data_IF_790343855265
#
_entry.id   IF_790343855265
#
_cell.length_a   1.000
_cell.length_b   1.000
_cell.length_c   1.000
_cell.angle_alpha   90.00
_cell.angle_beta   90.00
_cell.angle_gamma   90.00
#
_symmetry.space_group_name_H-M   'P 1'
#
loop_
_entity.id
_entity.type
_entity.pdbx_description
1 polymer ?
#
# COMPACT_ATOMS: atom_id res chain seq x y z
N UNK A 1 -10.20 15.89 -17.31
CA UNK A 1 -9.10 15.46 -16.75
C UNK A 1 -9.44 13.20 -16.10
N UNK A 2 -9.21 12.53 -16.21
CA UNK A 2 -9.79 11.21 -15.33
C UNK A 2 -9.13 11.03 -14.24
N UNK A 3 -9.86 10.29 -13.66
CA UNK A 3 -9.32 10.20 -12.06
C UNK A 3 -8.10 8.61 -12.17
N UNK A 4 -7.32 9.09 -10.93
CA UNK A 4 -6.11 8.04 -10.64
C UNK A 4 -6.82 7.12 -10.53
N UNK A 5 -7.86 6.78 -9.24
CA UNK A 5 -8.44 5.72 -8.59
C UNK A 5 -9.54 6.45 -8.72
N UNK A 6 -10.77 5.57 -8.92
CA UNK A 6 -12.02 5.58 -9.20
C UNK A 6 -12.33 4.72 -8.13
N UNK A 7 -13.40 4.54 -7.19
CA UNK A 7 -13.94 3.46 -6.32
C UNK A 7 -15.64 3.92 -6.34
N UNK A 8 -16.23 2.87 -6.60
CA UNK A 8 -17.60 3.31 -7.26
C UNK A 8 -18.41 2.04 -6.48
N UNK A 9 -19.46 2.46 -6.02
CA UNK A 9 -20.84 1.60 -4.86
C UNK A 9 -19.97 -0.02 -4.50
N UNK A 10 -19.04 0.62 -3.56
CA UNK A 10 -17.75 -0.68 -3.17
C UNK A 10 -18.60 -1.26 -1.95
N UNK A 11 -19.16 -2.63 -1.97
CA UNK A 11 -19.55 -3.43 -0.39
C UNK A 11 -18.18 -4.32 -0.57
N UNK A 12 -18.48 -4.77 1.01
CA UNK A 12 -17.85 -6.15 1.73
C UNK A 12 -18.37 -6.36 2.81
N UNK A 13 -18.52 -7.31 2.71
CA UNK A 13 -18.93 -8.20 3.98
C UNK A 13 -18.16 -9.15 4.66
N UNK A 14 -17.64 -9.10 6.00
CA UNK A 14 -17.30 -10.78 6.49
C UNK A 14 -18.29 -11.60 7.12
N UNK A 15 -18.05 -13.10 6.60
CA UNK A 15 -18.71 -13.78 6.85
C UNK A 15 -17.68 -14.76 8.26
N UNK A 16 -18.62 -14.88 9.32
CA UNK A 16 -17.94 -15.26 10.56
C UNK A 16 -18.82 -16.68 10.92
N UNK A 17 -18.83 -17.85 11.36
CA UNK A 17 -19.94 -18.86 11.92
C UNK A 17 -20.56 -18.04 13.11
N UNK A 18 -20.46 -16.82 13.35
CA UNK A 18 -21.16 -15.91 14.20
C UNK A 18 -22.47 -15.06 13.60
N UNK A 19 -22.04 -14.76 12.49
CA UNK A 19 -22.85 -14.27 11.18
C UNK A 19 -22.00 -13.71 10.46
N UNK A 20 -22.76 -12.68 9.55
CA UNK A 20 -22.19 -11.65 8.77
C UNK A 20 -22.34 -10.35 8.90
N UNK A 21 -20.97 -9.67 8.86
CA UNK A 21 -20.81 -8.25 9.66
C UNK A 21 -19.90 -7.35 8.04
N UNK A 22 -20.90 -6.15 7.71
CA UNK A 22 -20.48 -5.38 6.96
C UNK A 22 -19.69 -4.33 7.35
N UNK A 23 -18.57 -4.95 6.63
CA UNK A 23 -17.23 -3.43 6.85
C UNK A 23 -16.88 -2.84 5.80
N UNK A 24 -17.62 -2.58 4.85
CA UNK A 24 -17.95 -1.66 3.81
C UNK A 24 -19.45 -1.56 3.25
N UNK A 25 -19.79 -0.66 2.90
CA UNK A 25 -21.44 -0.40 2.37
C UNK A 25 -21.50 1.07 1.50
N UNK A 26 -21.77 0.66 -0.08
CA UNK A 26 -22.05 1.38 -0.95
C UNK A 26 -20.84 2.72 -0.79
N UNK A 27 -19.46 2.09 -0.72
CA UNK A 27 -18.84 3.33 -0.64
C UNK A 27 -18.07 3.95 -2.33
N UNK A 28 -18.43 5.19 -2.53
CA UNK A 28 -18.12 5.61 -3.68
C UNK A 28 -17.04 6.88 -3.23
N UNK A 29 -16.21 6.93 -4.05
CA UNK A 29 -15.20 8.17 -4.20
C UNK A 29 -13.95 8.08 -5.56
N UNK A 30 -13.23 9.17 -5.62
CA UNK A 30 -12.33 9.11 -6.51
C UNK A 30 -11.00 10.11 -5.99
N UNK A 31 -9.89 9.90 -6.75
CA UNK A 31 -8.54 10.57 -6.42
C UNK A 31 -7.71 11.09 -7.68
N UNK A 32 -7.35 12.39 -8.05
CA UNK A 32 -7.03 12.92 -8.41
C UNK A 32 -5.60 12.48 -9.16
N UNK A 33 -4.71 12.41 -9.91
CA UNK A 33 -3.48 12.27 -10.26
C UNK A 33 -3.02 14.42 -8.81
N UNK A 34 -1.81 13.77 -8.49
CA UNK A 34 -1.34 14.45 -7.42
C UNK A 34 -2.14 15.28 -6.25
N UNK A 35 -3.59 14.75 -6.01
CA UNK A 35 -4.18 14.73 -5.07
C UNK A 35 -4.37 14.06 -3.66
N UNK A 36 -4.52 14.33 -2.66
CA UNK A 36 -4.13 13.36 -1.22
C UNK A 36 -5.83 13.54 -0.66
N UNK A 37 -6.01 12.00 -0.08
CA UNK A 37 -6.90 12.13 0.04
C UNK A 37 -6.72 10.86 1.86
N UNK A 38 -7.25 11.95 2.46
CA UNK A 38 -7.44 11.17 3.99
C UNK A 38 -8.69 10.35 4.35
N UNK A 39 -8.35 9.09 4.69
CA UNK A 39 -9.65 8.05 5.24
C UNK A 39 -9.39 8.54 6.81
N UNK A 40 -10.62 8.95 7.21
CA UNK A 40 -10.84 9.22 8.58
C UNK A 40 -12.20 8.34 9.26
N UNK A 41 -12.01 7.71 10.60
CA UNK A 41 -12.87 7.12 11.38
C UNK A 41 -12.35 6.54 12.38
N UNK A 42 -13.28 5.67 13.65
CA UNK A 42 -13.04 4.96 14.49
C UNK A 42 -12.68 4.03 14.30
N UNK A 43 -11.98 3.08 15.31
CA UNK A 43 -11.36 1.78 15.16
C UNK A 43 -12.26 0.84 14.86
N UNK A 44 -12.17 0.26 13.83
CA UNK A 44 -12.66 -0.87 13.05
C UNK A 44 -14.06 -0.57 12.23
N UNK A 45 -14.12 0.51 11.95
CA UNK A 45 -14.70 1.39 10.91
C UNK A 45 -14.62 1.04 9.58
N UNK A 46 -13.90 0.12 9.25
CA UNK A 46 -13.31 -0.41 7.80
C UNK A 46 -11.95 0.29 6.80
N UNK A 47 -11.66 1.20 7.40
CA UNK A 47 -10.52 1.88 7.07
C UNK A 47 -9.43 0.97 6.39
N UNK A 48 -8.96 -0.25 6.79
CA UNK A 48 -7.79 -0.87 6.76
C UNK A 48 -8.61 -1.77 5.50
N UNK A 49 -9.82 -2.47 5.73
CA UNK A 49 -10.45 -3.25 4.95
C UNK A 49 -10.72 -2.62 3.05
N UNK A 50 -11.16 -1.37 2.89
CA UNK A 50 -10.73 -0.38 1.76
C UNK A 50 -9.09 -0.14 1.57
N UNK A 51 -8.37 -0.31 2.08
CA UNK A 51 -6.96 0.14 1.55
C UNK A 51 -6.65 -1.11 0.73
N UNK A 52 -6.95 -2.70 2.05
CA UNK A 52 -6.43 -3.80 1.34
C UNK A 52 -7.42 -4.08 -0.09
N UNK A 53 -8.48 -3.24 -0.06
CA UNK A 53 -9.10 -3.69 -1.18
C UNK A 53 -8.48 -2.68 -2.58
N UNK A 54 -8.27 -1.83 -2.12
CA UNK A 54 -7.51 -0.89 -3.13
C UNK A 54 -6.11 -1.14 -3.74
N UNK A 55 -5.03 -1.74 -2.82
CA UNK A 55 -4.25 -2.55 -2.42
C UNK A 55 -4.54 -4.40 -3.56
N UNK A 56 -5.47 -4.90 -3.86
CA UNK A 56 -6.26 -5.73 -4.25
C UNK A 56 -5.42 -7.16 -3.84
N UNK A 57 -5.59 -7.09 -2.05
CA UNK A 57 -5.53 -7.82 -1.38
C UNK A 57 -6.43 -8.41 -0.93
N UNK A 58 -8.16 -7.62 -1.21
CA UNK A 58 -9.18 -8.33 -0.68
C UNK A 58 -9.75 -8.26 -1.98
N UNK A 59 -10.98 -8.64 -2.27
CA UNK A 59 -12.01 -8.13 -3.18
C UNK A 59 -13.39 -8.00 -3.06
N UNK A 60 -14.03 -6.93 -3.34
CA UNK A 60 -15.42 -6.36 -3.10
C UNK A 60 -16.40 -7.96 -3.48
N UNK A 61 -17.46 -7.56 -2.59
CA UNK A 61 -18.32 -8.72 -2.96
C UNK A 61 -19.58 -7.67 -4.77
N UNK A 62 -19.07 -6.23 -4.77
CA UNK A 62 -20.10 -5.61 -5.00
C UNK A 62 -19.09 -4.41 -5.51
N UNK A 63 -19.72 -3.80 -6.64
CA UNK A 63 -18.98 -2.16 -6.68
C UNK A 63 -17.81 -2.53 -7.64
N UNK A 64 -17.12 -1.52 -7.91
CA UNK A 64 -15.86 -1.42 -8.98
C UNK A 64 -14.99 -0.47 -8.52
N UNK A 65 -13.58 -0.95 -8.12
CA UNK A 65 -12.16 -0.80 -8.16
C UNK A 65 -11.68 -0.34 -9.37
N UNK A 66 -10.77 1.23 -9.54
CA UNK A 66 -10.44 1.64 -11.40
C UNK A 66 -9.65 2.40 -10.76
N UNK A 67 -8.11 1.61 -11.64
CA UNK A 67 -6.70 2.67 -11.60
C UNK A 67 -6.87 3.03 -13.18
N UNK A 68 -6.55 4.54 -13.36
CA UNK A 68 -6.54 4.99 -14.74
C UNK A 68 -7.34 4.46 -15.65
N UNK A 69 -8.40 4.59 -14.90
CA UNK A 69 -9.86 4.18 -16.01
C UNK A 69 -10.02 2.33 -15.89
N UNK A 70 -8.98 1.92 -15.86
CA UNK A 70 -8.92 -0.08 -16.03
C UNK A 70 -9.77 -0.30 -14.84
N UNK A 71 -9.98 -1.72 -14.76
CA UNK A 71 -9.83 -2.43 -13.30
C UNK A 71 -9.18 -2.85 -12.77
N UNK A 72 -9.29 -2.43 -11.67
CA UNK A 72 -8.00 -3.27 -10.74
C UNK A 72 -7.43 -4.39 -10.47
N UNK A 73 -6.47 -4.93 -11.04
CA UNK A 73 -6.07 -6.58 -11.10
C UNK A 73 -4.50 -6.39 -10.30
N UNK A 74 -4.19 -7.44 -10.31
CA UNK A 74 -2.84 -7.53 -9.53
C UNK A 74 -1.56 -7.29 -10.36
N UNK A 75 -1.65 -7.20 -11.43
CA UNK A 75 -0.92 -6.95 -12.65
C UNK A 75 -0.56 -5.97 -13.25
N UNK A 76 -1.48 -4.88 -12.99
CA UNK A 76 -1.55 -3.50 -13.21
C UNK A 76 -1.63 -1.81 -12.33
N UNK A 77 -0.97 -2.00 -11.23
CA UNK A 77 -1.13 -1.18 -10.40
C UNK A 77 0.06 -1.19 -9.68
N UNK A 78 1.22 -0.12 -9.54
CA UNK A 78 2.50 -0.19 -8.94
C UNK A 78 1.76 0.70 -7.94
N UNK A 79 1.75 0.10 -6.79
CA UNK A 79 0.81 0.56 -5.85
C UNK A 79 1.61 0.30 -4.61
N UNK A 80 2.48 1.46 -3.76
CA UNK A 80 3.60 1.18 -2.74
C UNK A 80 2.13 1.24 -1.33
N UNK A 81 2.42 -0.12 -0.88
CA UNK A 81 1.36 0.43 0.48
C UNK A 81 2.34 0.05 1.73
N UNK A 82 2.22 0.70 2.42
CA UNK A 82 2.39 0.51 3.74
C UNK A 82 1.36 0.81 5.14
N UNK A 83 1.80 -0.50 5.69
CA UNK A 83 1.08 -1.17 6.29
C UNK A 83 1.29 -0.47 7.71
N UNK A 84 0.33 -0.92 8.66
CA UNK A 84 0.24 -0.48 10.23
C UNK A 84 0.95 -0.68 11.06
N UNK A 85 2.17 -1.73 11.18
CA UNK A 85 3.39 -2.55 11.59
C UNK A 85 4.53 -2.40 10.41
N UNK A 86 5.34 -2.60 11.19
CA UNK A 86 6.60 -2.75 10.32
C UNK A 86 6.38 -4.11 9.73
N UNK A 87 6.76 -4.24 8.76
CA UNK A 87 6.74 -5.25 7.70
C UNK A 87 8.60 -5.14 6.75
N UNK A 88 9.03 -4.78 7.44
CA UNK A 88 10.45 -5.03 7.31
C UNK A 88 11.04 -6.21 7.15
N UNK A 89 11.85 -6.83 6.76
CA UNK A 89 12.68 -8.58 6.42
C UNK A 89 13.63 -8.24 7.74
N UNK A 90 13.41 -8.10 8.87
CA UNK A 90 14.78 -9.01 9.42
C UNK A 90 16.00 -9.31 8.78
N UNK A 91 15.97 -10.47 8.19
CA UNK A 91 16.84 -11.12 7.63
C UNK A 91 17.67 -10.15 6.33
N UNK A 92 17.25 -8.99 6.30
CA UNK A 92 17.71 -8.04 5.36
C UNK A 92 18.28 -6.75 5.92
N UNK A 93 19.66 -5.81 5.51
CA UNK A 93 19.71 -4.95 6.41
C UNK A 93 18.91 -3.88 5.70
N UNK A 94 18.94 -2.44 6.34
CA UNK A 94 18.48 -1.66 6.18
C UNK A 94 18.09 -1.14 4.57
N UNK A 95 19.43 -1.41 3.95
CA UNK A 95 19.53 -1.03 2.16
C UNK A 95 18.77 -1.84 1.54
N UNK A 96 18.91 -3.04 1.90
CA UNK A 96 17.73 -3.89 1.17
C UNK A 96 16.63 -3.96 1.50
N UNK A 97 16.66 -3.36 2.27
CA UNK A 97 14.72 -3.15 2.24
C UNK A 97 14.50 -2.22 1.99
N UNK A 98 15.05 -0.96 1.83
CA UNK A 98 14.24 0.06 0.67
C UNK A 98 14.85 -0.30 -0.54
N UNK A 99 15.51 -1.02 -0.66
CA UNK A 99 15.43 -1.85 -2.53
C UNK A 99 14.65 -2.72 -2.14
N UNK A 100 13.57 -3.50 -1.53
CA UNK A 100 13.40 -4.13 -1.79
C UNK A 100 11.92 -3.89 -3.23
N UNK A 101 11.00 -2.99 -2.91
CA UNK A 101 10.34 -2.33 -3.93
C UNK A 101 11.01 -2.38 -5.55
N UNK A 102 12.13 -1.61 -5.35
CA UNK A 102 12.81 -2.03 -6.73
C UNK A 102 12.99 -3.57 -7.10
N UNK A 103 13.85 -4.01 -6.40
CA UNK A 103 14.02 -5.50 -6.85
C UNK A 103 12.71 -6.22 -7.32
N UNK A 104 11.85 -5.92 -6.81
CA UNK A 104 9.92 -6.70 -7.17
C UNK A 104 9.74 -6.28 -8.15
N UNK A 105 10.24 -4.99 -8.72
CA UNK A 105 9.97 -4.38 -9.98
C UNK A 105 11.30 -4.61 -11.37
N UNK A 106 11.72 -5.25 -10.83
CA UNK A 106 13.49 -5.08 -11.78
C UNK A 106 13.41 -3.79 -12.43
N UNK A 107 13.77 -2.97 -11.49
CA UNK A 107 14.33 -1.67 -11.49
C UNK A 107 15.18 -1.36 -10.77
N UNK A 108 16.17 -2.23 -10.51
CA UNK A 108 17.61 -1.90 -10.05
C UNK A 108 18.06 -1.32 -10.95
N UNK A 109 18.08 -0.06 -11.32
CA UNK A 109 19.01 0.50 -12.08
C UNK A 109 20.42 1.31 -11.52
N UNK A 110 21.37 1.97 -12.76
CA UNK A 110 22.26 3.02 -11.35
C UNK A 110 21.82 3.98 -11.09
N UNK A 111 20.94 4.62 -11.77
CA UNK A 111 20.20 6.03 -11.40
C UNK A 111 19.11 5.62 -10.43
N UNK A 112 18.37 4.70 -10.38
CA UNK A 112 17.49 4.53 -9.15
C UNK A 112 17.88 4.21 -8.22
N UNK A 113 19.39 3.44 -8.23
CA UNK A 113 20.21 3.18 -6.71
C UNK A 113 21.31 4.42 -6.01
N UNK A 114 21.10 5.39 -7.14
CA UNK A 114 21.75 6.64 -6.62
C UNK A 114 20.91 7.58 -5.87
N UNK A 115 19.55 7.55 -6.66
CA UNK A 115 18.45 8.04 -5.58
C UNK A 115 18.06 7.91 -4.71
N UNK A 116 18.35 5.96 -4.10
CA UNK A 116 17.73 5.69 -2.90
C UNK A 116 19.56 5.86 -2.18
N UNK A 117 20.36 6.24 -2.82
CA UNK A 117 21.49 6.69 -1.78
C UNK A 117 21.18 8.22 -1.58
N UNK A 118 20.91 8.36 -2.57
CA UNK A 118 20.95 10.42 -1.80
C UNK A 118 19.66 11.05 -0.71
N UNK A 119 18.25 9.52 -0.90
CA UNK A 119 17.21 9.56 0.31
C UNK A 119 17.67 9.05 1.44
N UNK A 120 18.70 7.89 1.37
CA UNK A 120 19.51 7.89 2.53
C UNK A 120 20.17 8.74 3.42
N UNK A 121 20.66 9.44 2.52
CA UNK A 121 21.69 10.73 3.33
C UNK A 121 20.76 11.87 3.69
N UNK A 122 19.67 12.11 2.60
CA UNK A 122 18.17 13.39 3.47
C UNK A 122 18.14 12.80 4.64
N UNK A 123 17.49 11.65 4.99
CA UNK A 123 16.67 11.36 5.99
C UNK A 123 17.72 10.55 7.32
N UNK A 124 19.28 11.33 7.03
CA UNK A 124 19.85 10.41 7.88
C UNK A 124 20.06 8.86 8.04
N UNK A 125 19.82 8.44 7.34
CA UNK A 125 19.67 6.58 7.56
C UNK A 125 20.88 5.97 6.83
N UNK A 126 21.86 6.66 5.73
CA UNK A 126 22.88 6.05 5.55
C UNK A 126 23.98 5.36 6.40
N UNK A 127 24.38 5.91 7.61
CA UNK A 127 24.96 5.59 8.36
C UNK A 127 24.21 4.01 8.83
N UNK A 128 23.09 3.72 8.82
CA UNK A 128 22.37 2.25 9.67
C UNK A 128 22.37 1.44 8.11
N UNK A 129 22.44 1.80 6.69
CA UNK A 129 22.36 0.69 5.80
C UNK A 129 22.78 -0.85 5.32
N UNK A 130 23.65 -0.78 6.38
CA UNK A 130 24.72 -2.11 7.13
C UNK A 130 23.97 -2.82 7.76
N UNK A 131 22.99 -2.46 8.82
CA UNK A 131 22.46 -2.69 9.85
C UNK A 131 21.15 -3.75 10.20
N UNK A 132 20.98 -4.36 10.46
CA UNK A 132 20.03 -5.97 10.48
C UNK A 132 19.09 -5.00 11.54
N UNK A 133 17.84 -5.47 11.11
CA UNK A 133 16.48 -5.01 11.89
C UNK A 133 16.17 -5.65 13.60
N UNK A 134 17.12 -6.94 13.57
CA UNK A 134 16.73 -7.56 14.60
C UNK A 134 17.95 -7.04 15.62
N UNK A 135 18.77 -5.88 15.28
CA UNK A 135 19.63 -5.81 16.58
C UNK A 135 18.86 -4.16 17.17
N UNK A 136 18.11 -3.74 16.81
CA UNK A 136 17.47 -2.60 16.92
C UNK A 136 16.52 -2.59 17.74
N UNK A 137 16.04 -3.78 18.07
CA UNK A 137 14.82 -4.00 18.64
C UNK A 137 15.13 -4.49 20.45
N UNK A 138 15.40 -3.16 20.79
CA UNK A 138 15.43 -3.01 22.72
C UNK A 138 14.27 -2.95 23.48
#
# INVERSE_FOLDING_TARGET
MNPLLEVKDVCLSYHSLSGETAALSHISFHLMPEEFLAVVGPSGCGKSTLLNLICGLLHAESGTILMNGKPLNKDSARIGYMLQKDHLLEWRSIYRNVLLGLEIQGELTKDNLSYVDELLKLYELDKFRKIYLKVISL
#
